data_IF_247399370915
#
_entry.id   IF_247399370915
#
_cell.length_a   1.000
_cell.length_b   1.000
_cell.length_c   1.000
_cell.angle_alpha   90.00
_cell.angle_beta   90.00
_cell.angle_gamma   90.00
#
_symmetry.space_group_name_H-M   'P 1'
#
loop_
_entity.id
_entity.type
_entity.pdbx_description
1 polymer ?
#
# COMPACT_ATOMS: atom_id res chain seq x y z
N UNK A 1 1.14 7.40 -46.15
CA UNK A 1 1.88 7.47 -45.30
C UNK A 1 1.04 7.38 -43.76
N UNK A 2 1.93 6.08 -43.19
CA UNK A 2 1.72 5.69 -41.83
C UNK A 2 2.23 6.34 -41.04
N UNK A 3 2.40 7.11 -40.15
CA UNK A 3 3.10 8.29 -39.36
C UNK A 3 3.69 6.85 -38.05
N UNK A 4 5.05 6.63 -37.90
CA UNK A 4 5.73 5.62 -37.15
C UNK A 4 5.47 6.35 -35.52
N UNK A 5 5.18 5.31 -34.51
CA UNK A 5 4.59 5.56 -33.61
C UNK A 5 5.76 6.31 -32.79
N UNK A 6 6.18 7.22 -31.88
CA UNK A 6 7.24 7.96 -31.77
C UNK A 6 7.52 6.82 -29.88
N UNK A 7 9.10 6.78 -29.78
CA UNK A 7 9.69 5.87 -29.40
C UNK A 7 9.44 6.54 -27.94
N UNK A 8 9.22 5.85 -26.84
CA UNK A 8 9.61 6.53 -24.92
C UNK A 8 10.75 7.01 -24.78
N UNK A 9 11.70 7.21 -25.76
CA UNK A 9 13.38 8.33 -25.71
C UNK A 9 12.95 9.93 -26.42
N UNK A 10 11.71 9.61 -27.47
CA UNK A 10 11.82 11.04 -27.70
C UNK A 10 10.39 11.52 -26.93
N UNK A 11 9.77 11.37 -26.03
CA UNK A 11 9.04 12.05 -25.05
C UNK A 11 10.02 12.71 -24.00
N UNK A 12 9.28 14.07 -23.93
CA UNK A 12 9.81 14.90 -23.01
C UNK A 12 9.99 14.16 -21.44
N UNK A 13 11.23 14.53 -20.48
CA UNK A 13 10.75 13.45 -19.02
C UNK A 13 9.64 14.07 -18.23
N UNK A 14 8.90 12.42 -17.86
CA UNK A 14 7.51 12.86 -17.36
C UNK A 14 7.87 13.86 -16.13
N UNK A 15 6.78 14.43 -16.02
CA UNK A 15 6.60 15.57 -15.08
C UNK A 15 5.98 14.80 -14.25
N UNK A 16 6.97 14.39 -12.65
CA UNK A 16 6.30 14.04 -11.55
C UNK A 16 5.59 15.48 -10.51
N UNK A 17 4.71 15.62 -10.08
CA UNK A 17 4.08 16.67 -8.66
C UNK A 17 4.55 15.51 -7.78
N UNK A 18 6.37 16.09 -6.73
CA UNK A 18 6.46 15.65 -6.06
C UNK A 18 5.68 16.23 -4.59
N UNK A 19 5.02 15.59 -3.56
CA UNK A 19 4.19 16.08 -2.36
C UNK A 19 5.19 15.80 -1.34
N UNK A 20 5.43 16.60 -0.19
CA UNK A 20 6.28 15.96 1.18
C UNK A 20 5.99 15.24 1.79
N UNK A 21 6.47 13.75 2.38
CA UNK A 21 5.82 13.16 3.30
C UNK A 21 4.79 13.85 4.36
N UNK A 22 3.98 13.15 4.90
CA UNK A 22 2.97 13.80 5.40
C UNK A 22 3.20 13.55 7.26
N UNK A 23 3.25 13.89 8.38
CA UNK A 23 3.03 13.07 10.10
C UNK A 23 2.12 11.95 9.73
N UNK A 24 1.15 12.00 9.45
CA UNK A 24 -0.19 10.95 9.56
C UNK A 24 0.37 9.29 8.85
N UNK A 25 1.22 9.85 7.58
CA UNK A 25 1.74 8.35 6.61
C UNK A 25 2.84 8.32 7.12
N UNK A 26 3.76 9.02 7.68
CA UNK A 26 5.10 8.50 8.79
C UNK A 26 4.63 7.82 10.09
N UNK A 27 3.81 7.99 11.14
CA UNK A 27 2.89 7.15 12.05
C UNK A 27 2.87 6.07 11.39
N UNK A 28 1.54 6.48 10.64
CA UNK A 28 1.02 5.01 9.92
C UNK A 28 2.62 3.82 9.55
N UNK A 29 3.36 4.28 8.76
CA UNK A 29 4.91 3.39 8.33
C UNK A 29 5.25 3.07 9.61
N UNK A 30 5.58 3.97 10.10
CA UNK A 30 6.02 3.20 12.04
C UNK A 30 5.51 2.71 12.67
N UNK A 31 4.39 2.69 12.71
CA UNK A 31 3.31 1.89 13.03
C UNK A 31 3.64 0.05 12.63
N UNK A 32 3.27 0.18 11.58
CA UNK A 32 3.90 -1.16 10.56
C UNK A 32 5.16 -1.93 11.13
N UNK A 33 6.24 -0.97 11.17
CA UNK A 33 7.71 -1.48 11.64
C UNK A 33 8.07 -1.39 13.21
N UNK A 34 6.86 -1.44 14.12
CA UNK A 34 7.83 -1.44 15.98
C UNK A 34 6.18 -1.49 16.13
N UNK A 35 5.97 -2.22 17.23
CA UNK A 35 5.32 -2.34 18.10
C UNK A 35 5.17 -1.00 19.60
N UNK A 36 6.54 -0.44 19.62
CA UNK A 36 6.94 0.22 21.10
C UNK A 36 6.56 1.70 20.42
N UNK A 37 5.93 2.42 21.02
CA UNK A 37 5.38 3.75 21.19
C UNK A 37 6.92 4.92 20.67
N UNK A 38 8.03 4.81 21.89
CA UNK A 38 9.42 5.15 21.65
C UNK A 38 10.00 5.07 20.22
N UNK A 39 10.16 3.63 20.10
CA UNK A 39 10.48 3.08 18.38
C UNK A 39 10.05 3.86 17.60
N UNK A 40 8.31 3.60 17.57
CA UNK A 40 7.70 4.37 16.32
C UNK A 40 7.66 6.05 16.41
N UNK A 41 8.29 6.73 17.93
CA UNK A 41 8.53 8.03 17.69
C UNK A 41 9.78 8.38 16.95
N UNK A 42 10.66 8.07 17.18
CA UNK A 42 12.18 7.63 16.35
C UNK A 42 12.26 7.35 14.94
N UNK A 43 11.14 6.50 14.70
CA UNK A 43 10.97 6.07 12.89
C UNK A 43 10.48 7.02 12.01
N UNK A 44 9.57 7.62 12.84
CA UNK A 44 8.82 8.55 12.33
C UNK A 44 9.33 9.65 12.14
N UNK A 45 10.01 10.54 13.37
CA UNK A 45 11.15 11.66 13.40
C UNK A 45 11.86 11.19 11.98
N UNK A 46 12.43 9.82 12.16
CA UNK A 46 13.76 9.44 10.97
C UNK A 46 13.00 9.61 9.25
N UNK A 47 11.75 9.73 9.31
CA UNK A 47 11.09 9.94 8.01
C UNK A 47 10.54 11.00 7.35
N UNK A 48 10.86 11.88 8.17
CA UNK A 48 9.59 13.65 8.10
C UNK A 48 10.96 14.46 8.46
N UNK A 49 12.14 14.52 9.18
CA UNK A 49 12.78 15.36 9.49
C UNK A 49 11.78 16.28 11.01
N UNK A 50 11.13 15.87 11.80
CA UNK A 50 10.45 16.66 13.00
C UNK A 50 11.02 16.04 13.99
N UNK A 51 10.72 16.99 15.23
CA UNK A 51 11.28 17.03 16.39
C UNK A 51 10.57 15.78 17.18
N UNK A 52 10.94 15.41 17.71
CA UNK A 52 9.97 14.01 18.60
C UNK A 52 9.11 14.66 19.48
N UNK A 53 9.23 15.63 20.11
CA UNK A 53 7.94 16.58 20.59
C UNK A 53 6.68 16.76 19.74
N UNK A 54 6.88 17.00 18.65
CA UNK A 54 5.92 17.50 17.62
C UNK A 54 5.29 15.90 16.83
N UNK A 55 6.11 14.82 16.98
CA UNK A 55 5.77 13.60 16.47
C UNK A 55 4.87 12.72 17.42
N UNK A 56 5.49 12.66 18.81
CA UNK A 56 4.73 11.92 20.09
C UNK A 56 3.16 11.79 20.30
N UNK A 57 2.46 13.35 20.31
CA UNK A 57 1.45 13.71 19.80
C UNK A 57 0.37 12.81 19.01
N UNK A 58 1.25 12.66 17.97
CA UNK A 58 0.40 11.99 16.75
C UNK A 58 0.70 10.23 16.95
N UNK A 59 1.82 9.94 17.14
CA UNK A 59 2.32 8.53 17.65
C UNK A 59 1.35 8.15 18.72
N UNK A 60 0.90 9.19 19.91
CA UNK A 60 -0.20 8.56 20.63
C UNK A 60 -1.19 8.32 20.56
N UNK A 61 -1.83 9.38 19.66
CA UNK A 61 -3.20 9.51 19.46
C UNK A 61 -3.77 8.14 18.25
N UNK A 62 -2.57 8.14 17.31
CA UNK A 62 -3.04 7.28 16.88
C UNK A 62 -2.81 5.43 17.36
N UNK A 63 -2.09 4.90 18.77
CA UNK A 63 -2.01 3.81 19.06
C UNK A 63 -3.30 3.80 19.99
N UNK A 64 -3.78 5.03 20.36
CA UNK A 64 -5.28 5.28 21.02
C UNK A 64 -6.01 4.44 19.91
N UNK A 65 -5.89 5.38 18.87
CA UNK A 65 -7.09 5.22 17.94
C UNK A 65 -7.18 3.39 17.27
N UNK A 66 -5.39 3.08 17.23
CA UNK A 66 -5.68 1.27 16.66
C UNK A 66 -6.02 0.69 17.89
N UNK A 67 -5.57 0.74 19.64
CA UNK A 67 -6.22 -0.14 20.47
C UNK A 67 -7.87 -0.13 20.80
N UNK A 68 -8.56 1.59 20.46
CA UNK A 68 -9.83 1.44 20.36
C UNK A 68 -10.73 1.06 18.96
N UNK A 69 -9.78 -0.04 18.39
CA UNK A 69 -10.93 -0.41 16.71
C UNK A 69 -11.07 -1.61 17.23
N UNK A 70 -12.08 -2.06 17.47
CA UNK A 70 -12.11 -3.48 17.84
C UNK A 70 -11.18 -4.51 16.88
N UNK A 71 -10.13 -5.43 17.39
CA UNK A 71 -9.44 -6.12 16.73
C UNK A 71 -10.16 -6.29 15.57
N UNK A 72 -9.99 -6.42 14.32
CA UNK A 72 -10.79 -7.03 13.19
C UNK A 72 -10.82 -8.46 13.22
N UNK A 73 -11.98 -8.83 13.59
CA UNK A 73 -11.79 -10.35 13.72
C UNK A 73 -12.23 -9.95 11.83
N UNK A 74 -10.98 -11.09 11.35
CA UNK A 74 -11.33 -11.57 10.33
C UNK A 74 -13.03 -11.19 9.93
N UNK A 75 -13.47 -10.53 9.08
CA UNK A 75 -14.92 -10.70 8.99
C UNK A 75 -14.91 -11.98 7.83
N UNK A 76 -15.07 -13.31 8.15
CA UNK A 76 -15.25 -14.51 8.23
C UNK A 76 -17.06 -14.87 7.73
N UNK A 77 -16.92 -13.96 6.52
CA UNK A 77 -18.70 -14.10 5.82
C UNK A 77 -19.39 -14.16 6.74
N UNK A 78 -19.79 -13.10 7.69
CA UNK A 78 -21.43 -12.63 8.22
C UNK A 78 -22.32 -12.16 6.82
N UNK A 79 -22.67 -13.22 6.00
CA UNK A 79 -23.48 -12.97 5.08
C UNK A 79 -25.12 -13.13 5.84
N UNK A 80 -24.84 -11.41 6.48
CA UNK A 80 -26.13 -10.94 6.70
C UNK A 80 -27.26 -11.16 5.74
N UNK A 81 -27.67 -12.21 5.75
CA UNK A 81 -29.38 -12.16 4.59
C UNK A 81 -30.20 -12.08 5.64
N UNK A 82 -30.92 -11.45 5.40
CA UNK A 82 -32.59 -10.66 5.49
C UNK A 82 -33.18 -12.26 5.35
N UNK A 83 -33.45 -13.08 6.41
CA UNK A 83 -34.63 -13.94 5.75
C UNK A 83 -36.07 -13.72 5.90
N UNK A 84 -36.15 -12.99 4.93
CA UNK A 84 -37.81 -12.37 4.58
C UNK A 84 -38.20 -14.03 4.47
N UNK A 85 -39.53 -14.07 5.04
CA UNK A 85 -40.00 -15.81 4.72
C UNK A 85 -40.45 -16.37 3.24
N UNK A 86 -40.49 -15.16 2.77
CA UNK A 86 -40.78 -15.52 1.01
C UNK A 86 -40.03 -15.80 0.59
N UNK A 87 -38.57 -15.22 0.55
CA UNK A 87 -37.40 -15.73 -0.28
C UNK A 87 -36.52 -16.75 -0.44
N UNK A 88 -36.64 -17.93 -1.11
CA UNK A 88 -35.51 -19.00 -1.41
C UNK A 88 -34.29 -18.36 -0.95
N UNK A 89 -33.09 -18.92 0.05
CA UNK A 89 -32.13 -19.29 0.86
C UNK A 89 -31.21 -18.41 -0.61
N UNK A 90 -30.37 -17.61 -0.67
CA UNK A 90 -29.45 -17.27 -1.60
C UNK A 90 -28.31 -17.93 -1.75
N UNK A 91 -28.16 -18.61 -3.17
CA UNK A 91 -27.06 -19.83 -3.57
C UNK A 91 -26.01 -19.26 -3.24
N UNK A 92 -24.76 -19.65 -2.21
CA UNK A 92 -23.78 -19.17 -2.32
C UNK A 92 -23.16 -19.78 -3.25
N UNK A 93 -22.26 -18.80 -3.97
CA UNK A 93 -21.07 -19.35 -5.34
C UNK A 93 -19.88 -19.23 -4.72
N UNK A 94 -19.21 -20.04 -4.36
CA UNK A 94 -17.87 -19.96 -4.19
C UNK A 94 -16.98 -19.57 -5.30
N UNK A 95 -16.14 -18.78 -5.78
CA UNK A 95 -14.95 -18.74 -6.76
C UNK A 95 -14.11 -18.66 -6.51
N UNK A 96 -13.25 -19.92 -6.58
CA UNK A 96 -11.58 -20.05 -6.18
C UNK A 96 -11.24 -19.12 -7.63
N UNK A 97 -10.43 -18.05 -7.08
CA UNK A 97 -9.54 -17.52 -7.81
C UNK A 97 -8.27 -18.14 -7.94
N UNK A 98 -7.88 -18.77 -8.97
CA UNK A 98 -6.57 -19.85 -9.49
C UNK A 98 -6.04 -18.54 -9.65
N UNK A 99 -4.77 -18.33 -9.00
CA UNK A 99 -3.37 -17.56 -9.30
C UNK A 99 -2.85 -17.80 -10.83
N UNK A 100 -2.15 -17.09 -11.96
CA UNK A 100 -1.68 -18.04 -12.60
C UNK A 100 0.01 -18.15 -12.46
N UNK A 101 0.84 -18.56 -12.34
CA UNK A 101 2.08 -18.52 -11.82
C UNK A 101 2.93 -17.00 -12.76
N UNK A 102 3.58 -16.30 -11.67
CA UNK A 102 4.36 -14.75 -12.03
C UNK A 102 5.21 -15.25 -13.53
N UNK A 103 4.83 -15.05 -14.42
CA UNK A 103 5.50 -14.56 -15.62
C UNK A 103 7.08 -14.08 -15.83
N UNK A 104 8.01 -14.56 -15.16
CA UNK A 104 9.09 -14.09 -15.29
C UNK A 104 9.91 -13.65 -16.26
N UNK A 105 9.90 -12.66 -16.60
CA UNK A 105 10.37 -11.84 -17.90
C UNK A 105 11.94 -11.62 -17.56
N UNK A 106 12.44 -12.62 -18.41
CA UNK A 106 13.91 -12.84 -17.96
C UNK A 106 14.24 -11.53 -19.01
N UNK A 107 14.73 -10.41 -18.20
CA UNK A 107 15.64 -9.27 -19.06
C UNK A 107 16.76 -9.47 -19.83
N UNK A 108 16.79 -9.81 -21.01
CA UNK A 108 17.82 -10.15 -22.14
C UNK A 108 19.11 -9.32 -21.69
N UNK A 109 20.19 -9.11 -20.87
CA UNK A 109 20.96 -7.75 -20.68
C UNK A 109 21.90 -7.89 -22.38
N UNK A 110 21.32 -6.96 -23.16
CA UNK A 110 22.53 -6.76 -24.35
C UNK A 110 23.91 -6.23 -23.65
N UNK A 111 24.83 -7.65 -24.34
CA UNK A 111 26.14 -7.39 -23.92
C UNK A 111 26.85 -5.74 -24.42
N UNK A 112 27.56 -5.20 -23.71
CA UNK A 112 28.31 -4.03 -24.01
C UNK A 112 29.22 -4.28 -25.21
N UNK A 113 29.33 -3.46 -26.13
CA UNK A 113 30.46 -3.56 -27.07
C UNK A 113 31.25 -2.64 -26.77
N UNK A 114 32.92 -3.48 -26.55
CA UNK A 114 33.81 -3.12 -26.34
C UNK A 114 34.98 -2.60 -27.53
N UNK A 115 34.59 -1.83 -28.24
CA UNK A 115 35.06 -1.00 -29.46
C UNK A 115 34.93 0.12 -29.40
N UNK A 116 36.30 0.76 -28.91
CA UNK A 116 37.45 2.42 -28.71
C UNK A 116 38.52 1.86 -29.73
#
# INVERSE_FOLDING_TARGET
MKKTPKSFQDLPPIRVRREPPTVAEAVAAAQDLADDVEQQVEIACGLIGLSADEVRPHVVAAAKAAAARPAHRPQEQRILAATSPNRAPPRAVIVERRSRPTVVIERRSRPLDPRR
#
